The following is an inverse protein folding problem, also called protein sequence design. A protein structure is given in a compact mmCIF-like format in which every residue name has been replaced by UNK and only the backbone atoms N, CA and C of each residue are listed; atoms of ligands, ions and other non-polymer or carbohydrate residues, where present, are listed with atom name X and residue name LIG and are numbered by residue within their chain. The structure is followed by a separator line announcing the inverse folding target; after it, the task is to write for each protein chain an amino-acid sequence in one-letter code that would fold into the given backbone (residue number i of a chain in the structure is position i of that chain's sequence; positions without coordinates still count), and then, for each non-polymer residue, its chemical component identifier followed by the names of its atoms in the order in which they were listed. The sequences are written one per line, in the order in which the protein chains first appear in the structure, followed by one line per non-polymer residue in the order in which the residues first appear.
data_IF_992504985988
#
_entry.id   IF_992504985988
#
_cell.length_a   1.000
_cell.length_b   1.000
_cell.length_c   1.000
_cell.angle_alpha   90.00
_cell.angle_beta   90.00
_cell.angle_gamma   90.00
#
_symmetry.space_group_name_H-M   'P 1'
#
loop_
_entity.id
_entity.type
_entity.pdbx_description
1 polymer ?
#
# COMPACT_ATOMS: atom_id res chain seq x y z
N UNK A 1 -11.19 -10.22 -7.50
CA UNK A 1 -10.77 -9.25 -6.70
C UNK A 1 -11.31 -8.45 -6.30
N UNK A 2 -11.57 -8.14 -5.15
CA UNK A 2 -12.71 -6.53 -5.22
C UNK A 2 -11.37 -5.45 -4.44
N UNK A 3 -11.83 -4.56 -5.26
CA UNK A 3 -11.27 -3.40 -4.79
C UNK A 3 -12.40 -2.19 -4.36
N UNK A 4 -11.92 -1.69 -3.07
CA UNK A 4 -12.34 -0.72 -2.25
C UNK A 4 -11.46 0.63 -2.28
N UNK A 5 -12.61 1.53 -2.01
CA UNK A 5 -11.77 2.91 -2.29
C UNK A 5 -12.15 3.81 -0.71
N UNK A 6 -11.19 3.71 -0.39
CA UNK A 6 -11.68 4.14 1.63
C UNK A 6 -10.55 5.75 1.11
N UNK A 7 -11.61 6.59 1.58
CA UNK A 7 -10.93 8.24 1.75
C UNK A 7 -10.29 9.11 2.90
N UNK A 8 -9.08 8.84 2.67
CA UNK A 8 -8.43 9.54 3.20
C UNK A 8 -8.11 11.00 3.42
N UNK A 9 -7.52 11.76 4.80
CA UNK A 9 -7.86 13.10 4.55
C UNK A 9 -8.58 13.70 4.39
N UNK A 10 -8.70 15.03 3.63
CA UNK A 10 -9.42 15.80 2.98
C UNK A 10 -10.14 15.23 1.35
N UNK A 11 -8.92 15.27 0.96
CA UNK A 11 -9.35 14.80 -0.99
C UNK A 11 -8.22 13.68 -1.15
N UNK A 12 -7.76 12.94 -0.80
CA UNK A 12 -7.18 11.60 -0.60
C UNK A 12 -7.54 10.40 -0.93
N UNK A 13 -7.30 9.28 -1.47
CA UNK A 13 -7.87 7.90 -1.99
C UNK A 13 -6.90 6.97 -1.50
N UNK A 14 -7.10 5.86 -0.35
CA UNK A 14 -6.29 4.61 -0.45
C UNK A 14 -7.62 3.39 -1.10
N UNK A 15 -6.37 2.60 -1.76
CA UNK A 15 -7.37 1.21 -2.72
C UNK A 15 -6.56 0.61 -1.96
N UNK A 16 -8.03 -0.44 -1.91
CA UNK A 16 -7.94 -2.12 -0.56
C UNK A 16 -8.07 -2.74 -1.72
N UNK A 17 -7.27 -3.57 -2.25
CA UNK A 17 -7.44 -5.05 -2.87
C UNK A 17 -7.87 -5.69 -2.16
N UNK A 18 -8.38 -6.54 -2.15
CA UNK A 18 -9.11 -7.78 -1.72
C UNK A 18 -9.35 -8.79 -2.04
N UNK A 19 -8.82 -10.34 -1.62
CA UNK A 19 -8.85 -11.37 -2.00
C UNK A 19 -10.25 -11.89 -1.67
N UNK A 20 -11.37 -12.24 -2.48
CA UNK A 20 -12.39 -11.97 -1.51
C UNK A 20 -12.67 -13.65 -1.38
N UNK A 21 -11.53 -14.83 -1.34
CA UNK A 21 -11.92 -16.14 -0.97
C UNK A 21 -11.38 -16.30 0.50
N UNK A 22 -10.41 -15.51 0.82
CA UNK A 22 -9.92 -15.79 2.11
C UNK A 22 -9.97 -14.24 3.02
N UNK A 23 -10.31 -12.93 2.15
CA UNK A 23 -10.36 -11.61 2.78
C UNK A 23 -8.68 -11.29 3.49
N UNK A 24 -7.56 -11.93 2.35
CA UNK A 24 -6.41 -11.51 2.75
C UNK A 24 -6.17 -9.63 1.30
N UNK A 25 -5.84 -9.07 2.06
CA UNK A 25 -5.43 -7.35 1.17
C UNK A 25 -4.58 -6.95 1.54
N UNK A 26 -3.94 -6.01 0.04
CA UNK A 26 -3.14 -5.10 0.24
C UNK A 26 -3.93 -3.61 0.27
N UNK A 27 -3.45 -2.64 0.77
CA UNK A 27 -3.66 -1.59 0.58
C UNK A 27 -2.65 -0.22 -0.16
N UNK A 28 -3.09 0.25 -1.06
CA UNK A 28 -2.68 1.16 -1.87
C UNK A 28 -3.10 2.87 -1.32
N UNK A 29 -1.34 2.98 -0.78
CA UNK A 29 -1.13 4.29 -0.33
C UNK A 29 -2.10 4.85 0.75
N UNK A 30 -1.60 4.33 1.97
CA UNK A 30 -2.52 4.91 3.35
C UNK A 30 -2.57 6.08 3.72
N UNK A 31 -3.06 7.17 3.16
CA UNK A 31 -2.21 8.40 3.44
C UNK A 31 -2.99 9.11 5.12
N UNK A 32 -3.85 8.15 5.73
CA UNK A 32 -4.02 7.99 6.95
C UNK A 32 -4.71 6.46 7.37
N UNK A 33 -4.24 6.69 8.83
CA UNK A 33 -4.51 5.19 9.48
C UNK A 33 -6.01 4.59 9.59
N UNK A 34 -6.07 5.93 10.12
CA UNK A 34 -7.84 5.65 11.07
C UNK A 34 -8.89 5.32 10.07
N UNK A 35 -9.41 5.44 8.86
CA UNK A 35 -10.53 5.00 8.06
C UNK A 35 -9.87 3.36 7.20
N UNK A 36 -8.42 3.21 7.15
CA UNK A 36 -8.29 2.20 6.62
C UNK A 36 -8.31 1.40 7.48
N UNK A 37 -7.96 1.38 9.34
CA UNK A 37 -7.89 0.60 10.20
C UNK A 37 -9.55 0.18 10.61
N UNK A 38 -10.54 1.04 10.21
CA UNK A 38 -11.79 1.04 10.34
C UNK A 38 -12.46 0.20 9.52
N UNK A 39 -12.17 0.57 8.02
CA UNK A 39 -12.72 -0.63 7.29
C UNK A 39 -12.43 -1.87 7.68
N UNK A 40 -10.88 -2.27 8.13
CA UNK A 40 -10.33 -3.38 7.86
C UNK A 40 -11.25 -4.42 8.82
N UNK A 41 -11.15 -3.22 10.26
CA UNK A 41 -11.53 -4.03 11.55
C UNK A 41 -13.49 -4.56 11.03
N UNK A 42 -14.25 -3.55 10.43
CA UNK A 42 -15.52 -3.55 10.31
C UNK A 42 -15.93 -4.71 9.12
N UNK A 43 -14.91 -5.24 8.08
CA UNK A 43 -15.02 -6.38 7.40
C UNK A 43 -14.35 -7.38 7.74
N UNK A 44 -13.49 -7.50 8.76
CA UNK A 44 -12.82 -8.90 8.99
C UNK A 44 -11.93 -8.86 8.26
N UNK A 45 -10.74 -7.86 7.68
CA UNK A 45 -9.58 -8.25 6.47
C UNK A 45 -8.42 -8.49 7.00
N UNK A 46 -7.78 -9.60 6.46
CA UNK A 46 -6.64 -9.48 7.04
C UNK A 46 -5.45 -8.58 6.00
N UNK A 47 -5.23 -7.55 6.52
CA UNK A 47 -4.12 -6.78 5.81
C UNK A 47 -2.73 -7.49 6.15
N UNK A 48 -1.99 -8.01 4.83
CA UNK A 48 -0.89 -8.06 4.18
C UNK A 48 0.21 -7.49 3.79
N UNK A 49 0.00 -6.29 2.74
CA UNK A 49 0.82 -5.88 2.56
C UNK A 49 0.20 -4.32 2.10
N UNK A 50 1.36 -3.25 2.55
CA UNK A 50 1.25 -1.92 2.30
C UNK A 50 2.00 -1.19 0.53
N UNK A 51 1.47 -1.21 0.29
CA UNK A 51 1.79 -0.81 -1.03
C UNK A 51 2.39 0.89 -1.62
N UNK A 52 2.83 1.40 -1.62
CA UNK A 52 3.20 2.69 -1.71
C UNK A 52 3.62 3.05 -3.42
N UNK A 53 2.85 4.27 -4.13
CA UNK A 53 3.54 4.77 -5.01
C UNK A 53 4.33 5.45 -5.01
N UNK A 54 4.68 6.54 -4.09
CA UNK A 54 5.33 7.65 -3.83
C UNK A 54 5.78 7.55 -1.94
N UNK A 55 6.40 9.14 -2.04
CA UNK A 55 7.06 9.15 -0.74
C UNK A 55 6.13 10.32 0.09
N UNK A 56 5.65 10.28 -1.01
CA UNK A 56 4.15 11.87 -0.43
C UNK A 56 3.74 11.68 1.33
N UNK A 57 3.94 12.71 2.22
CA UNK A 57 3.36 12.42 3.68
C UNK A 57 1.75 11.67 3.74
N UNK A 58 1.00 12.00 2.56
CA UNK A 58 -0.29 11.95 2.36
C UNK A 58 -0.65 10.75 1.83
N UNK A 59 0.67 10.00 1.58
CA UNK A 59 0.46 8.67 0.67
C UNK A 59 0.80 7.71 1.63
N UNK A 60 1.79 8.01 2.56
CA UNK A 60 2.55 6.82 4.18
C UNK A 60 2.34 7.09 4.73
N UNK A 61 1.51 8.20 5.20
CA UNK A 61 0.94 8.69 6.89
C UNK A 61 0.44 7.79 6.98
N UNK A 62 0.19 6.16 7.18
CA UNK A 62 -0.76 5.28 7.84
C UNK A 62 0.58 4.14 7.57
N UNK A 63 1.38 4.32 6.98
CA UNK A 63 2.17 3.23 7.20
C UNK A 63 2.64 2.40 8.45
N UNK A 64 3.23 3.33 9.27
CA UNK A 64 3.62 2.77 10.77
C UNK A 64 2.79 2.08 11.52
N UNK A 65 1.42 2.14 11.37
CA UNK A 65 0.61 2.24 12.45
C UNK A 65 -0.29 0.50 11.92
N UNK A 66 -0.59 0.77 10.74
CA UNK A 66 -0.87 -0.78 10.06
C UNK A 66 0.28 -1.28 9.62
N UNK A 67 1.00 -1.43 9.67
CA UNK A 67 2.56 -1.97 9.85
C UNK A 67 2.47 -3.43 11.32
N UNK A 68 2.54 -2.27 11.98
CA UNK A 68 2.68 -2.54 13.73
C UNK A 68 1.13 -3.15 13.71
N UNK A 69 0.20 -2.97 13.53
CA UNK A 69 -1.02 -3.60 13.88
C UNK A 69 -1.05 -4.79 13.58
N UNK A 70 -0.93 -5.03 11.73
CA UNK A 70 -0.84 -6.05 11.61
C UNK A 70 -0.14 -7.15 10.90
N UNK A 71 0.85 -6.69 11.28
CA UNK A 71 2.41 -7.47 10.97
C UNK A 71 2.71 -7.18 9.39
N UNK A 72 1.88 -5.99 9.07
CA UNK A 72 1.84 -6.06 7.23
C UNK A 72 3.06 -5.78 6.10
N UNK A 73 3.56 -5.64 5.36
CA UNK A 73 4.87 -5.77 4.61
C UNK A 73 4.80 -4.73 3.87
N UNK A 74 5.61 -3.66 3.65
CA UNK A 74 5.52 -2.33 2.82
C UNK A 74 6.57 -2.42 1.38
N UNK A 75 5.63 -2.45 0.50
CA UNK A 75 6.56 -2.37 -0.96
C UNK A 75 6.37 -1.30 -1.51
N UNK A 76 7.32 -0.57 -1.90
CA UNK A 76 7.37 0.35 -2.60
C UNK A 76 8.82 0.50 -3.78
N UNK A 77 9.27 1.63 -4.76
CA UNK A 77 10.45 1.48 -5.29
C UNK A 77 11.38 1.89 -4.55
N UNK A 78 12.27 0.86 -5.50
CA UNK A 78 13.74 0.91 -4.50
C UNK A 78 14.55 2.02 -4.60
N UNK A 79 13.89 3.70 -5.32
CA UNK A 79 14.25 4.87 -5.69
C UNK A 79 14.20 5.48 -4.59
N UNK A 80 13.03 4.99 -3.94
CA UNK A 80 12.70 5.73 -2.28
C UNK A 80 13.34 5.17 -1.28
N UNK A 81 14.06 4.61 -1.36
CA UNK A 81 14.42 3.73 -0.14
C UNK A 81 14.96 4.54 1.21
N UNK A 82 15.27 5.65 0.85
CA UNK A 82 15.68 6.32 1.87
C UNK A 82 14.67 7.44 2.39
N UNK A 83 13.59 7.53 1.97
CA UNK A 83 12.20 8.45 1.91
C UNK A 83 11.03 7.85 2.08
N UNK A 84 11.26 6.42 2.42
CA UNK A 84 9.84 5.67 2.58
C UNK A 84 10.47 4.89 3.96
N UNK A 85 10.09 5.37 4.67
CA UNK A 85 11.16 3.90 6.30
C UNK A 85 10.18 2.83 5.99
N UNK A 86 11.40 2.08 6.75
CA UNK A 86 10.62 0.45 6.84
C UNK A 86 10.15 -0.15 5.51
N UNK A 87 10.70 0.06 4.54
CA UNK A 87 10.15 -0.91 2.87
C UNK A 87 11.11 -1.95 3.31
N UNK A 88 10.40 -2.95 3.55
CA UNK A 88 10.57 -4.62 3.76
C UNK A 88 10.88 -4.89 2.48
N UNK A 89 9.85 -4.37 0.94
CA UNK A 89 10.40 -4.92 -0.10
C UNK A 89 10.85 -4.06 -1.11
N UNK A 90 11.68 -4.27 -2.11
CA UNK A 90 11.81 -3.04 -2.89
C UNK A 90 11.61 -3.46 -4.21
N UNK A 91 10.90 -2.59 -5.03
CA UNK A 91 10.07 -3.09 -6.44
C UNK A 91 11.13 -1.93 -7.27
N UNK A 92 11.43 -3.04 -7.86
CA UNK A 92 12.41 -2.19 -10.05
C UNK A 92 10.91 -1.91 -10.84
N UNK A 93 11.36 -0.96 -11.54
CA UNK A 93 10.83 -0.92 -13.08
C UNK A 93 10.61 -1.49 -14.03
N UNK A 94 9.34 -2.39 -14.24
CA UNK A 94 9.54 -3.36 -15.43
C UNK A 94 9.29 -4.87 -14.26
N UNK A 95 9.53 -4.69 -13.14
CA UNK A 95 9.13 -6.28 -12.47
C UNK A 95 7.66 -6.48 -12.36
N UNK A 96 7.56 -7.61 -12.43
CA UNK A 96 6.49 -8.51 -12.11
C UNK A 96 6.88 -9.28 -10.82
N UNK A 97 6.13 -8.65 -9.67
CA UNK A 97 6.17 -9.11 -7.88
C UNK A 97 5.02 -9.92 -7.87
N UNK A 98 4.80 -11.06 -7.63
CA UNK A 98 3.49 -11.97 -6.90
C UNK A 98 3.82 -12.96 -5.54
N UNK A 99 2.99 -12.95 -5.13
CA UNK A 99 2.97 -14.29 -4.34
C UNK A 99 1.97 -15.17 -4.10
N UNK A 100 1.00 -15.62 -3.05
CA UNK A 100 0.62 -16.62 -3.27
C UNK A 100 -1.16 -16.04 -3.91
N UNK A 101 -1.33 -14.68 -3.22
CA UNK A 101 -2.59 -13.79 -3.05
C UNK A 101 -2.33 -12.67 -4.26
N UNK A 102 -1.59 -12.30 -4.50
CA UNK A 102 -1.15 -10.77 -5.58
C UNK A 102 -0.50 -10.86 -6.70
N UNK A 103 -0.41 -10.57 -7.59
CA UNK A 103 0.58 -10.37 -8.86
C UNK A 103 -0.18 -8.65 -9.48
N UNK A 104 1.74 -8.05 -9.41
CA UNK A 104 1.52 -6.34 -9.81
C UNK A 104 2.89 -6.30 -10.32
N UNK A 105 2.61 -5.45 -11.91
CA UNK A 105 3.45 -5.15 -12.69
C UNK A 105 3.87 -3.65 -12.66
N UNK A 106 4.86 -3.45 -11.91
CA UNK A 106 5.54 -2.41 -11.30
C UNK A 106 6.14 -1.68 -12.95
N UNK A 107 5.48 -0.56 -12.91
CA UNK A 107 5.08 0.30 -14.06
C UNK A 107 5.85 2.06 -12.96
N UNK A 108 7.13 2.48 -13.45
CA UNK A 108 8.00 3.55 -13.25
C UNK A 108 7.37 4.83 -13.69
N UNK A 109 7.17 5.68 -13.46
CA UNK A 109 6.11 6.93 -13.74
C UNK A 109 6.76 8.74 -13.13
N UNK A 110 8.23 8.67 -13.74
CA UNK A 110 9.10 9.62 -12.59
C UNK A 110 8.00 11.03 -13.44
N UNK A 111 7.86 11.84 -12.30
CA UNK A 111 7.79 13.24 -12.56
C UNK A 111 6.82 14.11 -11.33
N UNK A 112 6.06 13.31 -10.72
CA UNK A 112 5.46 14.01 -9.80
C UNK A 112 6.76 14.04 -8.46
N UNK A 113 7.17 13.03 -8.36
CA UNK A 113 8.17 12.60 -7.89
C UNK A 113 9.09 11.15 -8.53
N UNK A 114 10.93 11.53 -8.65
CA UNK A 114 11.45 10.42 -9.05
C UNK A 114 11.19 9.01 -8.93
N UNK A 115 10.75 8.99 -7.71
CA UNK A 115 10.61 7.63 -7.09
C UNK A 115 8.90 7.01 -7.72
N UNK A 116 8.26 7.50 -7.93
CA UNK A 116 6.73 7.38 -8.57
C UNK A 116 6.19 6.38 -9.38
N UNK A 117 5.77 5.39 -9.08
CA UNK A 117 5.78 3.71 -9.18
C UNK A 117 4.16 3.85 -9.55
#
# INVERSE_FOLDING_TARGET
MKIEIIKCLEDNFSYLLINEKNSDACVVDPGESKPVLKFIEDNKINLKYILNTHHHGDHIGGNNILKNKFNAKILASENDRERIPEIDIFLSDGQIWKDDIFEFKVISVPGHTMGHI
#
